data_IF_912051519697
#
_entry.id   IF_912051519697
#
_cell.length_a   1.000
_cell.length_b   1.000
_cell.length_c   1.000
_cell.angle_alpha   90.00
_cell.angle_beta   90.00
_cell.angle_gamma   90.00
#
_symmetry.space_group_name_H-M   'P 1'
#
loop_
_entity.id
_entity.type
_entity.pdbx_description
1 polymer ?
#
# COMPACT_ATOMS: atom_id res chain seq x y z
N UNK A 1 18.99 48.43 -6.05
CA UNK A 1 19.42 47.25 -5.93
C UNK A 1 17.90 46.74 -4.72
N UNK A 2 17.09 46.09 -5.93
CA UNK A 2 16.06 46.04 -5.25
C UNK A 2 15.67 44.33 -4.65
N UNK A 3 15.21 44.29 -3.54
CA UNK A 3 15.27 42.99 -2.56
C UNK A 3 13.73 42.56 -2.71
N UNK A 4 13.60 41.54 -2.74
CA UNK A 4 12.91 40.61 -2.07
C UNK A 4 11.51 40.46 -2.88
N UNK A 5 11.54 38.89 -4.01
CA UNK A 5 10.09 38.12 -3.94
C UNK A 5 10.91 36.90 -2.87
N UNK A 6 10.24 36.77 -2.35
CA UNK A 6 10.15 35.43 -1.05
C UNK A 6 8.96 35.02 -1.08
N UNK A 7 8.23 34.24 -1.25
CA UNK A 7 6.74 33.84 -1.88
C UNK A 7 7.02 32.30 -2.00
N UNK A 8 7.55 31.50 -1.15
CA UNK A 8 7.72 30.36 -0.96
C UNK A 8 6.51 29.68 0.12
N UNK A 9 5.55 29.75 -0.63
CA UNK A 9 4.25 28.99 -0.27
C UNK A 9 5.14 27.70 -0.82
N UNK A 10 5.42 26.88 0.58
CA UNK A 10 5.54 25.44 1.05
C UNK A 10 4.13 25.37 1.36
N UNK A 11 3.83 24.51 0.42
CA UNK A 11 2.42 23.68 0.66
C UNK A 11 2.82 22.61 1.41
N UNK A 12 2.63 22.71 3.00
CA UNK A 12 3.15 21.26 3.54
C UNK A 12 2.57 20.27 3.09
N UNK A 13 3.20 19.37 2.50
CA UNK A 13 3.13 17.53 2.46
C UNK A 13 2.79 17.48 3.47
N UNK A 14 1.33 16.71 3.50
CA UNK A 14 1.16 15.83 5.11
C UNK A 14 2.40 15.39 4.83
N UNK A 15 3.23 14.97 6.41
CA UNK A 15 3.48 13.78 6.35
C UNK A 15 3.04 12.65 6.59
N UNK A 16 3.20 11.84 5.77
CA UNK A 16 2.32 10.32 6.18
C UNK A 16 2.99 9.65 7.45
N UNK A 17 2.21 9.72 7.80
CA UNK A 17 3.29 8.57 9.44
C UNK A 17 3.44 7.49 9.00
N UNK A 18 4.01 6.89 9.87
CA UNK A 18 4.92 5.64 9.77
C UNK A 18 3.39 4.05 9.70
N UNK A 19 2.71 4.45 10.77
CA UNK A 19 1.74 3.77 11.08
C UNK A 19 0.79 3.46 10.13
N UNK A 20 -0.13 4.99 9.66
CA UNK A 20 -0.55 5.19 9.08
C UNK A 20 -0.20 4.60 7.26
N UNK A 21 0.79 4.58 6.93
CA UNK A 21 1.15 4.61 5.67
C UNK A 21 1.52 2.85 5.76
N UNK A 22 1.96 1.79 6.63
CA UNK A 22 1.55 0.29 6.71
C UNK A 22 0.69 0.12 7.31
N UNK A 23 -0.05 0.50 7.83
CA UNK A 23 -1.58 -0.16 7.87
C UNK A 23 -2.67 0.45 6.69
N UNK A 24 -2.53 1.13 5.77
CA UNK A 24 -2.80 1.35 4.92
C UNK A 24 -2.35 0.21 3.62
N UNK A 25 -1.09 0.16 3.37
CA UNK A 25 -0.85 -0.76 2.62
C UNK A 25 -1.30 -2.63 3.03
N UNK A 26 -0.77 -2.48 4.67
CA UNK A 26 -1.42 -3.62 4.93
C UNK A 26 -2.87 -4.50 4.44
N UNK A 27 -3.91 -3.18 4.73
CA UNK A 27 -5.26 -2.83 4.26
C UNK A 27 -5.39 -3.60 2.80
N UNK A 28 -4.49 -3.07 1.81
CA UNK A 28 -4.02 -3.11 0.24
C UNK A 28 -3.50 -4.57 0.34
N UNK A 29 -2.86 -5.30 1.18
CA UNK A 29 -2.18 -6.57 1.19
C UNK A 29 -3.38 -7.51 1.88
N UNK A 30 -4.27 -7.20 2.66
CA UNK A 30 -5.05 -8.10 2.65
C UNK A 30 -6.61 -7.91 1.85
N UNK A 31 -6.69 -6.81 1.54
CA UNK A 31 -7.68 -7.09 -0.13
C UNK A 31 -6.75 -8.28 -1.21
N UNK A 32 -5.83 -8.14 -1.57
CA UNK A 32 -5.20 -8.78 -2.45
C UNK A 32 -5.32 -10.56 -1.92
N UNK A 33 -4.72 -10.61 -0.71
CA UNK A 33 -5.19 -11.71 -0.06
C UNK A 33 -6.32 -12.28 0.14
N UNK A 34 -7.55 -11.43 -0.11
CA UNK A 34 -8.81 -11.47 -0.04
C UNK A 34 -9.36 -12.24 -1.61
N UNK A 35 -9.12 -11.67 -2.55
CA UNK A 35 -9.32 -11.73 -4.05
C UNK A 35 -8.28 -13.04 -4.55
N UNK A 36 -6.99 -13.28 -4.13
CA UNK A 36 -6.46 -15.03 -3.93
C UNK A 36 -7.53 -15.78 -3.47
N UNK A 37 -7.72 -16.03 -2.07
CA UNK A 37 -8.67 -16.57 -2.00
C UNK A 37 -10.02 -16.95 -2.66
N UNK A 38 -10.61 -16.09 -2.91
CA UNK A 38 -11.85 -15.84 -4.29
C UNK A 38 -11.21 -16.52 -5.21
N UNK A 39 -9.96 -16.81 -5.50
CA UNK A 39 -9.57 -16.91 -7.08
C UNK A 39 -9.65 -16.38 -8.15
N UNK A 40 -9.61 -14.95 -7.83
CA UNK A 40 -9.42 -14.07 -8.94
C UNK A 40 -8.04 -14.26 -9.29
N UNK A 41 -7.94 -14.13 -10.82
CA UNK A 41 -6.94 -14.05 -11.69
C UNK A 41 -6.23 -13.01 -11.46
N UNK A 42 -4.43 -13.68 -11.21
CA UNK A 42 -3.51 -12.23 -10.81
C UNK A 42 -3.74 -10.70 -11.84
N UNK A 43 -3.87 -11.13 -12.98
CA UNK A 43 -4.01 -9.74 -13.81
C UNK A 43 -5.68 -8.97 -13.90
N UNK A 44 -6.85 -9.73 -12.99
CA UNK A 44 -7.85 -9.37 -13.05
C UNK A 44 -7.93 -8.54 -11.49
N UNK A 45 -7.03 -8.58 -10.51
CA UNK A 45 -7.12 -8.38 -9.09
C UNK A 45 -7.06 -6.60 -8.83
N UNK A 46 -6.26 -5.88 -9.65
CA UNK A 46 -7.00 -5.06 -9.56
C UNK A 46 -8.25 -4.03 -9.67
N UNK A 47 -8.72 -4.87 -11.14
CA UNK A 47 -10.30 -3.96 -10.86
C UNK A 47 -11.05 -4.87 -10.30
N UNK A 48 -10.90 -6.02 -9.92
CA UNK A 48 -11.92 -6.70 -8.86
C UNK A 48 -12.09 -5.82 -7.72
N UNK A 49 -10.30 -5.58 -7.04
CA UNK A 49 -10.38 -4.72 -5.67
C UNK A 49 -11.32 -3.52 -6.27
N UNK A 50 -10.68 -2.13 -6.74
CA UNK A 50 -11.06 -1.34 -7.45
C UNK A 50 -12.98 -1.25 -7.55
N UNK A 51 -13.34 -2.03 -7.86
CA UNK A 51 -14.51 -2.68 -8.25
C UNK A 51 -15.56 -2.36 -6.62
N UNK A 52 -14.86 -3.01 -5.36
CA UNK A 52 -15.29 -3.05 -4.61
C UNK A 52 -15.21 -1.91 -3.60
N UNK A 53 -14.84 -0.90 -4.54
CA UNK A 53 -15.30 0.76 -3.50
C UNK A 53 -14.10 0.45 -2.16
N UNK A 54 -13.13 0.26 -1.84
CA UNK A 54 -12.07 0.05 -1.07
C UNK A 54 -11.88 1.37 -0.04
N UNK A 55 -12.34 1.39 1.37
CA UNK A 55 -12.11 2.41 2.14
C UNK A 55 -11.12 2.82 2.23
N UNK A 56 -9.37 2.32 1.72
CA UNK A 56 -7.99 3.50 1.64
C UNK A 56 -8.04 4.21 0.86
N UNK A 57 -7.51 5.90 1.00
CA UNK A 57 -7.14 6.83 0.05
C UNK A 57 -6.97 6.19 -1.66
N UNK A 58 -7.40 7.00 -2.67
CA UNK A 58 -7.29 6.62 -4.25
C UNK A 58 -5.48 6.42 -4.43
N UNK A 59 -4.63 7.44 -3.50
CA UNK A 59 -3.04 6.89 -3.59
C UNK A 59 -2.93 5.74 -3.50
N UNK A 60 -3.21 4.98 -2.82
CA UNK A 60 -2.85 3.40 -1.97
C UNK A 60 -3.23 2.54 -3.44
N UNK A 61 -3.90 2.87 -4.41
CA UNK A 61 -4.32 1.59 -5.44
C UNK A 61 -3.24 1.46 -6.33
N UNK A 62 -2.48 2.29 -6.44
CA UNK A 62 -0.81 1.39 -7.10
C UNK A 62 -0.28 0.82 -6.19
N UNK A 63 -0.49 0.55 -4.89
CA UNK A 63 0.28 -0.38 -3.98
C UNK A 63 -0.34 -2.06 -4.89
N UNK A 64 -1.56 -1.72 -5.11
CA UNK A 64 -2.58 -3.18 -6.04
C UNK A 64 -1.56 -4.17 -6.44
N UNK A 65 -0.80 -3.22 -7.41
CA UNK A 65 -0.09 -3.57 -8.44
C UNK A 65 1.32 -4.23 -7.82
N UNK A 66 1.66 -3.41 -7.24
CA UNK A 66 3.13 -3.59 -6.67
C UNK A 66 3.16 -4.89 -5.76
N UNK A 67 1.89 -5.10 -5.31
CA UNK A 67 2.31 -5.98 -3.91
C UNK A 67 0.91 -6.92 -4.36
N UNK A 68 0.76 -7.13 -5.22
CA UNK A 68 -0.27 -8.32 -5.92
C UNK A 68 0.92 -9.29 -6.67
N UNK A 69 2.15 -9.05 -7.08
CA UNK A 69 3.11 -10.43 -7.26
C UNK A 69 3.47 -10.72 -6.07
N UNK A 70 3.90 -10.29 -4.79
CA UNK A 70 4.51 -11.06 -3.99
C UNK A 70 3.23 -11.75 -3.33
N UNK A 71 2.25 -11.45 -3.08
CA UNK A 71 1.02 -11.92 -2.47
C UNK A 71 0.98 -13.86 -3.30
N UNK A 72 0.84 -13.71 -4.90
CA UNK A 72 0.35 -14.32 -5.95
C UNK A 72 1.65 -15.64 -5.64
N UNK A 73 3.04 -14.98 -5.48
CA UNK A 73 3.83 -16.03 -5.13
C UNK A 73 3.54 -17.11 -4.35
N UNK A 74 2.94 -16.56 -2.91
CA UNK A 74 3.01 -17.24 -1.71
C UNK A 74 2.32 -18.43 -2.00
N UNK A 75 2.48 -19.55 -1.29
CA UNK A 75 1.96 -20.96 -0.85
C UNK A 75 0.39 -20.38 -0.59
N UNK A 76 -0.65 -21.30 -1.60
CA UNK A 76 -1.94 -20.80 -0.99
C UNK A 76 -2.57 -22.01 0.42
N UNK A 77 -1.41 -22.54 0.67
CA UNK A 77 -1.69 -22.84 2.06
C UNK A 77 -1.39 -21.80 2.89
N UNK A 78 -0.55 -21.37 2.57
CA UNK A 78 -0.06 -19.63 4.19
C UNK A 78 -0.67 -18.85 3.86
N UNK A 79 -1.60 -18.51 2.47
CA UNK A 79 -2.34 -17.80 2.50
C UNK A 79 -3.72 -18.07 2.94
N UNK A 80 -3.92 -19.07 3.38
CA UNK A 80 -5.48 -19.66 4.27
C UNK A 80 -5.07 -20.02 5.62
N UNK A 81 -3.44 -19.46 5.92
CA UNK A 81 -2.72 -19.97 7.72
C UNK A 81 -2.72 -18.24 8.31
N UNK A 82 -1.99 -17.20 7.63
CA UNK A 82 -1.60 -16.47 7.60
C UNK A 82 -2.87 -15.37 7.04
N UNK A 83 -2.57 -14.11 8.31
CA UNK A 83 -2.96 -12.97 7.76
C UNK A 83 -2.13 -12.31 6.96
N UNK A 84 -2.04 -11.90 6.01
CA UNK A 84 -0.43 -11.68 4.74
C UNK A 84 -0.54 -9.84 5.24
N UNK A 85 -1.57 -9.16 5.35
CA UNK A 85 -1.74 -7.97 6.20
C UNK A 85 -1.30 -7.36 6.99
N UNK A 86 -1.73 -8.01 8.14
CA UNK A 86 -0.75 -8.17 9.60
C UNK A 86 0.93 -8.42 9.28
N UNK A 87 1.16 -9.59 8.55
CA UNK A 87 2.77 -9.60 8.26
C UNK A 87 3.32 -8.79 7.42
N UNK A 88 2.53 -8.18 6.47
CA UNK A 88 3.34 -7.10 6.17
C UNK A 88 3.09 -6.19 6.85
N UNK A 89 2.51 -5.27 7.18
CA UNK A 89 2.29 -4.57 8.54
C UNK A 89 3.64 -4.19 9.05
N UNK A 90 3.77 -5.66 10.10
CA UNK A 90 5.63 -5.83 10.71
C UNK A 90 6.59 -5.61 9.63
N UNK A 91 6.57 -6.30 8.54
CA UNK A 91 7.74 -5.79 7.50
C UNK A 91 7.81 -4.40 7.28
N UNK A 92 6.93 -3.72 7.19
CA UNK A 92 6.92 -2.63 6.89
C UNK A 92 7.44 -1.09 8.12
N UNK A 93 6.46 -1.75 9.29
CA UNK A 93 7.05 -1.07 10.20
C UNK A 93 8.74 -1.36 10.88
N UNK A 94 9.01 -2.51 10.47
CA UNK A 94 10.34 -3.19 10.66
C UNK A 94 11.13 -2.13 9.55
N UNK A 95 11.23 -2.20 8.79
CA UNK A 95 11.99 -1.25 7.66
C UNK A 95 11.40 0.06 7.18
N UNK A 96 11.00 0.65 8.05
CA UNK A 96 10.07 2.19 7.55
C UNK A 96 11.17 2.89 6.90
N UNK A 97 12.38 3.09 7.60
CA UNK A 97 13.36 3.78 6.12
C UNK A 97 13.28 3.64 5.07
N UNK A 98 13.29 2.09 4.81
CA UNK A 98 13.27 1.78 3.02
C UNK A 98 12.24 2.05 2.38
N UNK A 99 11.40 2.27 3.33
CA UNK A 99 9.89 2.33 2.59
C UNK A 99 9.76 4.07 2.65
N UNK A 100 10.03 5.16 3.73
CA UNK A 100 9.54 6.28 3.62
C UNK A 100 10.64 6.47 2.37
N UNK A 101 11.85 6.44 2.08
CA UNK A 101 12.79 6.66 0.94
C UNK A 101 12.38 6.54 -0.40
N UNK A 102 11.37 5.70 -0.73
CA UNK A 102 10.14 5.30 -1.76
C UNK A 102 9.58 6.27 -2.15
N UNK A 103 8.64 7.37 -0.99
CA UNK A 103 7.79 7.77 -1.19
C UNK A 103 8.19 9.54 -1.73
N UNK A 104 9.63 9.82 -1.79
CA UNK A 104 10.26 10.64 -2.04
C UNK A 104 10.24 10.49 -3.55
#
# INVERSE_FOLDING_TARGET
>A
MSLAVGSATGAAAQEVTKEEYCGQTASVVGAIQQARLDRVKERDVRDTILASDPAWPDNYDNAIVQLTPWVYEQKMRDVRKNDLGAVWSEVCIANWDAFKDSLN
#
